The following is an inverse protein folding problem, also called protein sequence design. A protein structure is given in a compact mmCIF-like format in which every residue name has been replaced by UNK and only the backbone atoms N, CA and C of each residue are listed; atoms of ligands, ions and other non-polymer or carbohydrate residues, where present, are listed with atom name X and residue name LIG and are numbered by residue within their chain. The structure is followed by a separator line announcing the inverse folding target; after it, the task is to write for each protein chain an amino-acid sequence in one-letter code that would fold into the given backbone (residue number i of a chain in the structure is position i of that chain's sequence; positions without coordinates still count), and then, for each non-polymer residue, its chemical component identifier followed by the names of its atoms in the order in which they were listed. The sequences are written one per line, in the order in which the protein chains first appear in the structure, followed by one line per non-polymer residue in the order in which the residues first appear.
data_IF_757723890862
#
_entry.id   IF_757723890862
#
_cell.length_a   1.000
_cell.length_b   1.000
_cell.length_c   1.000
_cell.angle_alpha   90.00
_cell.angle_beta   90.00
_cell.angle_gamma   90.00
#
_symmetry.space_group_name_H-M   'P 1'
#
loop_
_entity.id
_entity.type
_entity.pdbx_description
1 polymer ?
#
# COMPACT_ATOMS: atom_id res chain seq x y z
N UNK A 1 -4.75 7.23 6.05
CA UNK A 1 -5.60 6.93 6.18
C UNK A 1 -6.01 5.18 6.38
N UNK A 2 -6.43 4.13 6.89
CA UNK A 2 -6.50 3.02 6.85
C UNK A 2 -7.81 2.12 6.31
N UNK A 3 -7.84 1.16 5.95
CA UNK A 3 -8.32 -0.21 5.72
C UNK A 3 -9.94 0.25 5.37
N UNK A 4 -9.38 1.55 4.37
CA UNK A 4 -10.90 2.15 3.36
C UNK A 4 -11.12 0.46 2.73
N UNK A 5 -12.35 0.71 2.20
CA UNK A 5 -12.50 -0.28 1.35
C UNK A 5 -13.46 0.70 -0.12
N UNK A 6 -12.77 0.38 -1.35
CA UNK A 6 -12.68 1.17 -2.35
C UNK A 6 -14.22 1.47 -2.52
N UNK A 7 -15.21 0.88 -2.44
CA UNK A 7 -16.60 0.82 -2.75
C UNK A 7 -17.17 1.73 -1.55
N UNK A 8 -16.57 2.20 -0.49
CA UNK A 8 -17.47 3.02 0.58
C UNK A 8 -16.84 4.29 0.21
N UNK A 9 -16.00 4.67 -0.64
CA UNK A 9 -15.61 5.69 -0.82
C UNK A 9 -16.52 6.96 -1.57
N UNK A 10 -16.95 8.09 -0.98
CA UNK A 10 -17.85 9.29 -1.63
C UNK A 10 -17.15 10.48 -1.76
N UNK A 11 -18.12 11.38 -2.50
CA UNK A 11 -17.29 12.25 -2.67
C UNK A 11 -16.86 13.25 -1.44
N UNK A 12 -17.45 13.28 -1.06
CA UNK A 12 -17.13 13.86 0.67
C UNK A 12 -15.46 13.78 0.89
N UNK A 13 -15.58 12.44 1.09
CA UNK A 13 -14.13 11.54 0.94
C UNK A 13 -13.57 12.79 0.29
N UNK A 14 -13.55 12.17 -1.43
CA UNK A 14 -13.01 12.08 -2.43
C UNK A 14 -11.99 13.95 -1.69
N UNK A 15 -13.28 14.56 -1.67
CA UNK A 15 -13.06 16.36 -1.54
C UNK A 15 -12.12 16.37 -0.34
N UNK A 16 -11.95 15.95 1.17
CA UNK A 16 -11.33 15.73 1.76
C UNK A 16 -9.38 15.52 1.36
N UNK A 17 -9.52 14.41 0.55
CA UNK A 17 -8.07 14.04 -0.15
C UNK A 17 -7.61 15.08 -0.72
N UNK A 18 -8.23 15.77 -1.19
CA UNK A 18 -7.68 16.71 -2.07
C UNK A 18 -7.27 18.32 -1.43
N UNK A 19 -8.30 18.85 -0.47
CA UNK A 19 -8.55 19.79 -0.53
C UNK A 19 -8.12 20.18 1.41
N UNK A 20 -7.79 18.29 2.05
CA UNK A 20 -7.52 18.85 3.59
C UNK A 20 -5.69 18.81 3.89
N UNK A 21 -5.22 19.29 3.75
CA UNK A 21 -3.86 19.66 4.01
C UNK A 21 -3.36 18.67 5.00
N UNK A 22 -4.19 18.81 6.19
CA UNK A 22 -3.91 17.74 7.15
C UNK A 22 -3.85 16.07 6.80
N UNK A 23 -4.42 15.55 6.23
CA UNK A 23 -4.93 14.39 5.47
C UNK A 23 -3.47 14.16 4.89
N UNK A 24 -2.99 13.10 5.71
CA UNK A 24 -1.11 12.87 4.94
C UNK A 24 -1.88 12.39 3.51
N UNK A 25 -0.53 12.58 2.48
CA UNK A 25 -0.94 11.35 1.01
C UNK A 25 -0.82 9.95 1.04
N UNK A 26 -1.47 9.18 2.19
CA UNK A 26 -0.89 7.29 2.27
C UNK A 26 -2.80 7.22 2.27
N UNK A 27 -2.82 6.37 1.59
CA UNK A 27 -4.68 5.67 1.99
C UNK A 27 -3.79 3.98 1.90
N UNK A 28 -4.75 3.92 2.68
CA UNK A 28 -4.68 1.96 2.67
C UNK A 28 -5.98 1.38 2.66
N UNK A 29 -6.03 0.38 1.60
CA UNK A 29 -7.22 -0.13 0.79
C UNK A 29 -7.39 -1.53 1.09
N UNK A 30 -8.26 -2.04 1.71
CA UNK A 30 -8.74 -3.33 1.93
C UNK A 30 -9.29 -4.30 0.37
N UNK A 31 -8.05 -4.41 -0.39
CA UNK A 31 -8.44 -4.68 -1.44
C UNK A 31 -8.93 -6.51 -2.27
N UNK A 32 -8.17 -6.86 -0.73
CA UNK A 32 -8.22 -8.62 -0.52
C UNK A 32 -7.90 -9.15 -1.97
N UNK A 33 -8.37 -9.14 -3.24
CA UNK A 33 -8.26 -9.53 -4.34
C UNK A 33 -8.01 -8.91 -5.61
N UNK A 34 -7.30 -9.68 -6.79
CA UNK A 34 -7.76 -8.98 -7.81
C UNK A 34 -8.55 -9.48 -8.85
N UNK A 35 -9.33 -10.66 -8.71
CA UNK A 35 -10.39 -11.11 -9.28
C UNK A 35 -11.57 -11.26 -9.09
N UNK A 36 -12.81 -10.47 -9.65
CA UNK A 36 -14.07 -10.51 -9.39
C UNK A 36 -14.61 -11.91 -8.58
N UNK A 37 -14.48 -12.73 -9.18
CA UNK A 37 -15.42 -14.19 -8.76
C UNK A 37 -14.65 -14.41 -7.41
N UNK A 38 -13.26 -14.11 -7.09
CA UNK A 38 -13.18 -14.11 -5.84
C UNK A 38 -13.48 -13.41 -4.77
N UNK A 39 -13.29 -12.17 -5.22
CA UNK A 39 -14.00 -10.84 -4.61
C UNK A 39 -15.42 -11.22 -3.99
N UNK A 40 -16.72 -11.97 -5.28
CA UNK A 40 -17.80 -12.23 -5.32
C UNK A 40 -17.78 -13.11 -3.60
N UNK A 41 -17.01 -14.12 -3.99
CA UNK A 41 -16.89 -14.93 -2.50
C UNK A 41 -16.57 -15.01 -1.40
N UNK A 42 -15.65 -13.74 -1.41
CA UNK A 42 -14.97 -13.11 0.31
C UNK A 42 -16.70 -12.29 0.40
N UNK A 43 -17.65 -11.92 -0.66
CA UNK A 43 -18.27 -11.02 -0.10
C UNK A 43 -18.40 -9.88 -0.16
N UNK A 44 -17.17 -9.34 -1.00
CA UNK A 44 -16.53 -7.91 -1.10
C UNK A 44 -17.44 -7.11 -2.38
N UNK A 45 -17.58 -5.32 -2.13
CA UNK A 45 -18.71 -5.28 -2.78
C UNK A 45 -17.91 -4.43 -3.72
N UNK A 46 -16.64 -4.15 -3.93
CA UNK A 46 -15.39 -3.26 -4.91
C UNK A 46 -15.32 -4.89 -5.77
N UNK A 47 -15.14 -4.47 -7.07
CA UNK A 47 -14.34 -5.11 -7.94
C UNK A 47 -12.82 -4.73 -8.93
N UNK A 48 -12.15 -5.28 -9.51
CA UNK A 48 -10.70 -5.16 -9.96
C UNK A 48 -11.58 -3.66 -10.69
N UNK A 49 -12.28 -3.03 -11.36
CA UNK A 49 -12.14 -2.39 -11.94
C UNK A 49 -12.17 -0.71 -10.99
N UNK A 50 -13.26 -1.39 -9.76
CA UNK A 50 -13.36 0.22 -8.64
C UNK A 50 -12.16 0.28 -8.17
N UNK A 51 -11.23 -0.32 -8.07
CA UNK A 51 -9.85 0.01 -7.56
C UNK A 51 -9.09 0.59 -8.22
N UNK A 52 -8.92 0.43 -9.49
CA UNK A 52 -8.30 0.48 -10.75
C UNK A 52 -9.02 2.71 -10.85
N UNK A 53 -10.25 2.53 -10.76
CA UNK A 53 -11.02 3.95 -11.32
C UNK A 53 -10.67 4.68 -10.11
N UNK A 54 -10.81 4.22 -8.43
CA UNK A 54 -10.75 4.83 -7.30
C UNK A 54 -8.95 5.87 -7.22
N UNK A 55 -8.20 4.68 -7.87
CA UNK A 55 -6.44 5.02 -7.76
C UNK A 55 -6.51 5.54 -9.00
N UNK A 56 -6.82 5.72 -9.70
CA UNK A 56 -6.65 6.76 -10.76
C UNK A 56 -6.93 8.18 -10.57
N UNK A 57 -8.70 8.35 -9.70
CA UNK A 57 -9.23 9.58 -9.22
C UNK A 57 -8.66 10.16 -7.90
N UNK A 58 -8.10 9.33 -7.06
CA UNK A 58 -7.33 9.98 -6.27
C UNK A 58 -5.77 10.31 -6.64
N UNK A 59 -5.72 9.98 -7.89
CA UNK A 59 -4.29 10.49 -8.09
C UNK A 59 -4.93 11.78 -9.20
N UNK A 60 -5.53 11.40 -9.76
CA UNK A 60 -6.07 12.92 -10.50
C UNK A 60 -5.77 14.30 -9.44
N UNK A 61 -6.63 14.11 -8.55
CA UNK A 61 -7.00 14.96 -7.67
C UNK A 61 -5.40 15.24 -6.65
N UNK A 62 -5.15 14.44 -5.95
CA UNK A 62 -3.92 14.43 -5.56
C UNK A 62 -2.62 13.84 -5.79
N UNK A 63 -2.16 14.26 -6.61
CA UNK A 63 -0.86 13.47 -7.67
C UNK A 63 0.22 12.67 -6.33
N UNK A 64 0.35 12.98 -5.49
CA UNK A 64 1.18 12.64 -4.24
C UNK A 64 0.99 11.37 -3.14
N UNK A 65 -0.64 11.03 -3.31
CA UNK A 65 -0.96 9.89 -2.74
C UNK A 65 -0.53 8.63 -2.88
N UNK A 66 -0.23 7.80 -1.97
CA UNK A 66 0.81 6.72 -2.17
C UNK A 66 -0.49 5.73 -1.30
N UNK A 67 -0.62 4.57 -2.19
CA UNK A 67 -1.23 3.28 -1.92
C UNK A 67 -0.63 2.40 -0.88
N UNK A 68 -1.35 1.79 0.26
CA UNK A 68 -0.70 0.56 0.71
C UNK A 68 -2.32 -0.28 0.09
N UNK A 69 -2.45 -1.88 0.64
CA UNK A 69 -3.47 -3.03 0.13
C UNK A 69 -2.55 -3.94 1.20
N UNK A 70 -3.75 -4.69 1.41
CA UNK A 70 -4.02 -6.34 1.50
C UNK A 70 -4.13 -7.04 0.37
N UNK A 71 -4.10 -7.86 0.61
CA UNK A 71 -3.94 -9.15 -0.55
C UNK A 71 -3.89 -10.48 0.98
N UNK A 72 -5.36 -11.23 0.01
CA UNK A 72 -5.21 -12.72 0.45
C UNK A 72 -4.79 -14.03 -0.87
N UNK A 73 -3.70 -14.15 -0.55
CA UNK A 73 -2.97 -15.47 -1.35
C UNK A 73 -3.95 -16.77 -1.01
N UNK A 74 -4.35 -17.88 -2.37
CA UNK A 74 -4.68 -18.56 -1.99
C UNK A 74 -6.36 -18.89 -1.11
N UNK A 75 -6.96 -18.07 -1.06
CA UNK A 75 -8.84 -18.36 -0.83
C UNK A 75 -8.98 -19.20 -1.78
N UNK A 76 -10.03 -20.32 -0.72
CA UNK A 76 -10.53 -21.15 -1.38
C UNK A 76 -11.43 -20.77 -2.81
N UNK A 77 -10.97 -21.73 -3.73
CA UNK A 77 -11.07 -21.75 -5.10
C UNK A 77 -10.65 -21.13 -6.29
N UNK A 78 -9.75 -20.29 -5.68
CA UNK A 78 -8.54 -19.30 -6.51
C UNK A 78 -7.74 -19.97 -6.99
N UNK A 79 -7.53 -20.18 -8.45
CA UNK A 79 -6.91 -20.73 -10.06
C UNK A 79 -6.01 -19.85 -10.25
N UNK A 80 -4.86 -20.27 -10.89
CA UNK A 80 -3.75 -19.69 -12.01
C UNK A 80 -4.17 -18.25 -11.91
N UNK A 81 -5.44 -18.68 -12.77
CA UNK A 81 -5.16 -16.97 -13.53
C UNK A 81 -6.22 -15.95 -12.54
N UNK A 82 -6.68 -16.27 -11.41
CA UNK A 82 -7.57 -15.27 -10.79
C UNK A 82 -5.93 -14.73 -9.66
N UNK A 83 -4.91 -15.88 -9.30
CA UNK A 83 -3.98 -15.42 -8.77
C UNK A 83 -3.37 -14.29 -9.40
N UNK A 84 -2.94 -14.18 -11.04
CA UNK A 84 -2.28 -14.01 -11.76
C UNK A 84 -2.67 -11.67 -11.93
N UNK A 85 -4.25 -12.28 -12.01
CA UNK A 85 -5.04 -10.80 -12.01
C UNK A 85 -5.13 -9.98 -10.65
N UNK A 86 -4.47 -10.89 -9.13
CA UNK A 86 -4.03 -9.70 -8.29
C UNK A 86 -2.50 -9.49 -8.87
N UNK A 87 -1.80 -10.37 -9.03
CA UNK A 87 -0.48 -9.70 -9.64
C UNK A 87 -0.60 -8.57 -10.31
N UNK A 88 -1.53 -8.93 -11.72
CA UNK A 88 -1.76 -7.47 -12.20
C UNK A 88 -1.99 -5.90 -11.70
N UNK A 89 -3.05 -6.36 -10.57
CA UNK A 89 -3.68 -4.92 -10.22
C UNK A 89 -2.94 -4.57 -9.36
N UNK A 90 -2.10 -5.03 -8.45
CA UNK A 90 -0.97 -4.78 -7.98
C UNK A 90 0.10 -3.84 -8.66
N UNK A 91 0.29 -4.22 -9.57
CA UNK A 91 1.38 -3.63 -10.67
C UNK A 91 0.37 -2.38 -11.65
N UNK A 92 -0.84 -2.41 -12.12
CA UNK A 92 -1.33 -1.66 -12.76
C UNK A 92 -2.05 -0.58 -11.64
N UNK A 93 -2.46 -0.61 -11.08
CA UNK A 93 -2.86 0.51 -9.01
C UNK A 93 -1.76 1.39 -8.62
N UNK A 94 -0.55 0.39 -9.08
CA UNK A 94 1.18 1.30 -8.61
C UNK A 94 0.83 0.96 -7.22
N UNK A 95 0.36 -0.21 -6.43
CA UNK A 95 0.28 -0.14 -4.87
C UNK A 95 1.81 -0.27 -4.13
N UNK A 96 1.99 0.41 -3.22
CA UNK A 96 3.50 0.46 -2.90
C UNK A 96 3.43 -0.49 -2.05
N UNK A 97 2.39 -0.35 -0.72
CA UNK A 97 2.67 -0.88 0.29
C UNK A 97 1.68 -1.92 0.49
N UNK A 98 2.65 -3.26 0.47
CA UNK A 98 1.68 -4.27 0.53
C UNK A 98 1.49 -6.06 1.74
N UNK A 99 0.58 -6.04 1.84
CA UNK A 99 0.46 -6.74 2.77
C UNK A 99 -0.12 -8.38 3.00
N UNK A 100 0.73 -9.38 2.94
CA UNK A 100 0.25 -10.18 1.75
C UNK A 100 0.29 -11.44 3.05
N UNK A 101 -1.44 -11.83 3.16
CA UNK A 101 -1.65 -13.03 4.06
C UNK A 101 -1.92 -13.93 3.39
N UNK A 102 -1.55 -14.78 3.80
CA UNK A 102 -1.53 -16.24 3.09
C UNK A 102 -3.32 -16.91 3.91
N UNK A 103 -4.25 -17.36 2.90
CA UNK A 103 -5.21 -17.85 3.21
C UNK A 103 -5.14 -18.53 4.77
N UNK A 104 -5.78 -18.27 5.60
CA UNK A 104 -6.22 -19.39 6.69
C UNK A 104 -7.57 -20.09 6.85
N UNK A 105 -7.64 -21.11 6.77
CA UNK A 105 -9.58 -21.80 6.88
C UNK A 105 -9.73 -21.73 8.52
N UNK A 106 -11.21 -20.64 8.75
CA UNK A 106 -11.43 -20.96 10.16
C UNK A 106 -12.72 -21.60 10.09
N UNK A 107 -13.47 -22.54 11.11
CA UNK A 107 -14.14 -23.35 11.05
C UNK A 107 -15.36 -22.27 11.32
N UNK A 108 -16.70 -23.07 10.75
CA UNK A 108 -17.70 -22.19 10.63
C UNK A 108 -18.37 -21.25 10.08
N UNK A 109 -17.08 -20.57 8.88
CA UNK A 109 -17.32 -19.93 7.80
C UNK A 109 -17.41 -20.56 6.28
N UNK A 110 -18.07 -19.50 5.50
CA UNK A 110 -18.38 -20.22 4.23
C UNK A 110 -17.32 -20.42 3.44
N UNK A 111 -16.43 -19.79 3.64
CA UNK A 111 -15.03 -19.97 2.74
C UNK A 111 -14.51 -21.55 3.36
N UNK A 112 -14.54 -22.13 4.80
CA UNK A 112 -14.31 -23.35 4.65
C UNK A 112 -15.25 -24.42 4.15
N UNK A 113 -15.87 -24.38 3.78
CA UNK A 113 -16.89 -25.46 2.89
C UNK A 113 -16.93 -25.33 1.36
N UNK A 114 -15.86 -24.83 1.06
CA UNK A 114 -15.60 -24.63 -0.43
C UNK A 114 -14.23 -25.42 -0.86
N UNK A 115 -14.51 -25.52 -1.88
CA UNK A 115 -12.60 -25.93 -2.58
C UNK A 115 -11.63 -25.27 -1.96
N UNK A 116 -10.89 -26.08 -1.10
CA UNK A 116 -9.87 -25.97 -0.73
C UNK A 116 -8.74 -25.43 -1.55
N UNK A 117 -7.16 -24.33 -1.74
CA UNK A 117 -6.30 -24.74 -2.50
C UNK A 117 -5.18 -25.48 -1.59
N UNK A 118 -4.23 -25.86 -1.96
CA UNK A 118 -3.31 -26.79 -1.19
C UNK A 118 -2.21 -26.03 -0.50
N UNK A 119 -1.83 -26.16 0.63
CA UNK A 119 -1.01 -25.58 1.13
C UNK A 119 0.39 -25.29 0.86
N UNK A 120 1.06 -25.56 -0.55
CA UNK A 120 2.05 -25.43 -0.74
C UNK A 120 1.71 -24.47 -1.68
N UNK A 121 0.93 -24.64 -2.25
CA UNK A 121 0.53 -23.79 -3.30
C UNK A 121 -0.13 -22.06 -2.70
N UNK A 122 -0.93 -22.43 -1.69
CA UNK A 122 -0.54 -20.90 -0.66
C UNK A 122 0.47 -20.27 -0.20
N UNK A 123 1.60 -21.43 -0.07
CA UNK A 123 2.61 -20.61 0.05
C UNK A 123 3.20 -19.86 -0.63
N UNK A 124 3.02 -20.42 -1.67
CA UNK A 124 3.88 -20.03 -3.46
C UNK A 124 3.56 -18.78 -3.60
N UNK A 125 1.95 -18.88 -3.93
CA UNK A 125 1.14 -17.52 -4.60
C UNK A 125 1.75 -16.26 -3.28
N UNK A 126 1.23 -16.95 -2.23
CA UNK A 126 1.84 -15.56 -0.63
C UNK A 126 3.03 -15.49 -1.13
N UNK A 127 4.11 -15.97 -1.12
CA UNK A 127 5.74 -15.15 -1.50
C UNK A 127 5.69 -14.61 -3.23
N UNK A 128 5.27 -15.18 -4.05
CA UNK A 128 4.94 -14.31 -5.27
C UNK A 128 4.67 -13.18 -4.89
N UNK A 129 3.30 -12.56 -4.62
CA UNK A 129 3.11 -11.66 -3.75
C UNK A 129 3.91 -10.50 -2.92
N UNK A 130 4.68 -11.06 -1.85
CA UNK A 130 5.51 -10.46 -1.04
C UNK A 130 6.47 -10.17 -2.09
N UNK A 131 7.32 -11.16 -3.11
CA UNK A 131 8.45 -10.49 -3.91
C UNK A 131 7.61 -9.74 -5.08
N UNK A 132 6.59 -9.67 -5.54
CA UNK A 132 6.11 -8.62 -6.05
C UNK A 132 5.87 -6.98 -5.03
N UNK A 133 5.76 -7.34 -3.94
CA UNK A 133 5.52 -6.29 -3.35
C UNK A 133 6.84 -5.47 -2.65
N UNK A 134 7.81 -5.93 -2.70
CA UNK A 134 9.16 -5.71 -2.27
C UNK A 134 9.64 -4.95 -3.55
N UNK A 135 8.97 -5.73 -4.78
CA UNK A 135 9.68 -4.76 -6.10
C UNK A 135 9.19 -3.14 -6.40
N UNK A 136 7.84 -3.40 -5.86
CA UNK A 136 6.99 -2.25 -5.84
C UNK A 136 7.48 -0.86 -5.08
N UNK A 137 7.43 -1.09 -3.76
CA UNK A 137 8.52 -1.01 -2.74
C UNK A 137 9.77 -0.62 -2.90
N UNK A 138 10.39 -0.90 -3.41
CA UNK A 138 11.76 -0.66 -3.64
C UNK A 138 11.67 0.68 -5.32
N UNK A 139 10.95 0.16 -6.25
CA UNK A 139 10.55 1.16 -6.91
C UNK A 139 10.29 2.63 -6.49
N UNK A 140 9.35 2.38 -5.84
CA UNK A 140 8.75 3.48 -5.15
C UNK A 140 9.69 4.65 -4.44
N UNK A 141 10.54 3.43 -3.29
CA UNK A 141 11.83 4.67 -2.64
C UNK A 141 12.67 5.07 -3.46
N UNK A 142 13.38 4.16 -4.88
CA UNK A 142 14.32 4.88 -5.50
C UNK A 142 13.83 6.26 -6.09
N UNK A 143 11.92 6.71 -6.49
CA UNK A 143 11.76 7.24 -6.97
C UNK A 143 11.86 8.82 -6.18
N UNK A 144 11.94 8.56 -4.57
CA UNK A 144 12.11 9.02 -3.89
C UNK A 144 13.09 10.12 -3.98
N UNK A 145 14.51 9.38 -4.21
CA UNK A 145 15.54 10.22 -4.57
C UNK A 145 15.69 11.27 -5.22
N UNK A 146 16.00 12.50 -4.69
CA UNK A 146 16.63 14.32 -4.77
C UNK A 146 15.15 14.76 -4.57
N UNK A 147 14.11 14.01 -3.63
CA UNK A 147 13.28 14.70 -3.78
C UNK A 147 12.99 15.50 -1.90
N UNK A 148 12.64 16.57 -1.60
CA UNK A 148 12.00 16.76 -0.45
C UNK A 148 10.89 16.47 0.58
N UNK A 149 10.88 15.92 1.38
CA UNK A 149 10.72 15.24 2.30
C UNK A 149 9.83 15.80 3.39
N UNK A 150 8.75 15.96 3.89
CA UNK A 150 8.34 16.65 5.50
C UNK A 150 8.29 15.36 6.57
N UNK A 151 9.36 15.26 7.60
CA UNK A 151 9.34 14.30 8.07
C UNK A 151 9.38 14.29 9.75
N UNK A 152 8.15 13.63 10.31
CA UNK A 152 8.23 13.70 11.18
C UNK A 152 9.38 12.82 12.01
N UNK A 153 10.23 13.44 12.44
CA UNK A 153 11.17 12.57 13.92
C UNK A 153 10.40 11.55 15.06
N UNK A 154 10.72 10.62 15.17
CA UNK A 154 10.42 9.65 15.81
C UNK A 154 10.99 9.38 17.62
N UNK A 155 12.05 8.90 16.68
CA UNK A 155 13.75 8.81 17.56
C UNK A 155 14.61 8.73 16.69
N UNK A 156 16.07 8.66 17.32
CA UNK A 156 17.35 7.92 17.46
C UNK A 156 17.63 8.75 15.20
N UNK A 157 16.91 10.19 15.21
CA UNK A 157 16.85 10.71 13.79
C UNK A 157 16.39 9.65 12.69
N UNK A 158 15.27 8.99 13.15
CA UNK A 158 14.34 8.48 12.24
C UNK A 158 12.97 9.13 12.72
N UNK A 159 12.48 8.69 11.31
CA UNK A 159 11.01 9.14 11.13
C UNK A 159 9.99 8.91 10.09
N UNK A 160 8.85 9.50 9.91
CA UNK A 160 8.57 8.93 8.72
C UNK A 160 7.94 10.62 7.74
N UNK A 161 7.93 9.87 6.69
CA UNK A 161 7.84 11.55 5.60
C UNK A 161 6.03 11.33 5.74
N UNK A 162 5.60 12.19 4.92
CA UNK A 162 3.79 12.06 4.69
C UNK A 162 3.46 11.05 4.34
N UNK A 163 3.87 10.42 3.17
CA UNK A 163 4.11 9.60 2.24
C UNK A 163 3.96 7.83 2.88
N UNK A 164 4.43 8.30 4.45
CA UNK A 164 5.00 7.20 4.98
C UNK A 164 6.36 6.39 4.42
N UNK A 165 7.04 6.90 4.09
CA UNK A 165 8.50 6.17 4.05
C UNK A 165 9.12 6.47 5.25
N UNK A 166 9.55 5.28 6.10
CA UNK A 166 10.76 5.59 7.01
C UNK A 166 12.04 6.13 6.09
N UNK A 167 12.63 7.71 7.09
CA UNK A 167 13.63 8.18 6.46
C UNK A 167 14.52 8.37 8.26
N UNK A 168 15.82 7.99 7.66
CA UNK A 168 16.97 7.61 8.78
C UNK A 168 17.76 9.33 8.18
N UNK A 169 17.63 10.32 9.22
CA UNK A 169 18.41 11.46 9.08
C UNK A 169 19.81 11.04 9.54
N UNK A 170 20.88 11.51 8.68
CA UNK A 170 22.27 11.73 9.03
C UNK A 170 22.41 12.62 9.74
N UNK A 171 21.82 14.01 10.48
CA UNK A 171 21.98 14.66 11.09
C UNK A 171 21.33 14.00 12.69
N UNK A 172 21.99 14.47 13.90
CA UNK A 172 21.54 13.66 14.90
C UNK A 172 19.46 15.03 15.33
N UNK A 173 18.55 14.52 15.57
CA UNK A 173 17.71 15.44 15.36
C UNK A 173 16.77 14.55 16.66
N UNK A 174 16.14 15.65 17.64
CA UNK A 174 15.38 15.50 18.68
C UNK A 174 13.97 14.84 17.96
N UNK A 175 13.44 14.02 19.20
CA UNK A 175 12.04 13.55 18.15
C UNK A 175 11.27 14.35 18.66
N UNK A 176 9.84 14.54 17.98
CA UNK A 176 8.85 15.27 18.00
C UNK A 176 8.74 16.08 17.21
N UNK A 177 9.92 16.40 16.73
CA UNK A 177 10.07 17.53 15.44
C UNK A 177 9.98 17.46 13.88
N UNK A 178 9.61 17.95 13.51
CA UNK A 178 9.16 18.28 11.99
C UNK A 178 10.42 18.66 11.20
N UNK A 179 11.00 17.92 10.12
CA UNK A 179 12.13 18.67 9.09
C UNK A 179 11.49 18.62 8.09
N UNK A 180 12.03 19.46 7.07
CA UNK A 180 12.28 19.09 5.71
C UNK A 180 13.65 18.40 5.34
N UNK A 181 13.81 17.29 4.81
CA UNK A 181 14.90 16.70 4.46
C UNK A 181 14.84 16.36 2.79
N UNK A 182 15.94 16.85 3.10
CA UNK A 182 16.22 16.19 1.11
C UNK A 182 16.76 14.71 0.72
N UNK A 183 16.09 13.37 0.04
CA UNK A 183 16.43 12.25 0.18
C UNK A 183 17.59 11.90 -1.10
N UNK A 184 18.81 11.54 -0.07
CA UNK A 184 19.56 11.06 -0.77
C UNK A 184 20.07 9.63 -1.65
N UNK A 185 20.01 8.62 -0.59
CA UNK A 185 19.73 7.07 -1.03
C UNK A 185 19.02 6.13 -0.49
N UNK A 186 18.91 5.21 -0.94
CA UNK A 186 18.11 3.98 -0.14
C UNK A 186 18.88 3.20 -0.03
N UNK A 187 18.63 2.29 1.64
CA UNK A 187 19.08 1.43 2.09
C UNK A 187 18.01 0.27 2.46
N UNK A 188 18.68 -0.77 3.08
CA UNK A 188 17.81 -1.73 3.06
C UNK A 188 16.30 -2.04 4.23
N UNK A 189 16.61 -0.40 5.11
CA UNK A 189 15.57 -0.11 6.26
C UNK A 189 14.52 0.92 5.87
N UNK A 190 14.99 1.58 4.62
CA UNK A 190 14.21 2.76 4.16
C UNK A 190 14.93 3.70 3.55
N UNK A 191 14.47 4.89 3.39
CA UNK A 191 15.23 6.43 2.82
C UNK A 191 16.42 6.47 3.84
N UNK A 192 18.01 7.30 2.95
CA UNK A 192 18.55 8.07 4.20
C UNK A 192 18.22 9.99 3.37
N UNK A 193 18.02 10.65 4.35
CA UNK A 193 18.07 11.74 4.35
C UNK A 193 19.02 12.97 4.75
N UNK A 194 19.05 14.45 4.46
CA UNK A 194 19.90 15.35 5.22
C UNK A 194 18.73 16.40 4.78
N UNK A 195 18.91 17.04 6.72
CA UNK A 195 18.16 18.13 6.76
C UNK A 195 18.38 19.32 5.54
N UNK A 196 17.42 19.73 5.14
CA UNK A 196 17.71 20.67 4.53
C UNK A 196 16.63 22.15 4.73
N UNK A 197 17.34 23.77 4.41
CA UNK A 197 16.23 24.62 4.79
C UNK A 197 15.66 25.08 3.61
N UNK A 198 13.76 24.74 3.73
CA UNK A 198 13.43 25.06 2.50
C UNK A 198 13.65 26.70 2.04
N UNK A 199 14.23 26.83 1.40
CA UNK A 199 14.75 28.52 0.99
C UNK A 199 13.15 28.70 0.60
N UNK A 200 12.57 29.91 0.60
CA UNK A 200 11.85 30.40 0.44
C UNK A 200 11.24 30.63 -1.08
#
# INVERSE_FOLDING_TARGET
MSSIDPAEVDFDLMDAFEYEERLMPHIHLSIQHGDDIILKRMKRRHLYRDVINFVKEAKRRRNDIVFGGDFIAGFPTEDEKAHQKSMQLITEANITYIHVFPYSNRKNTPASNMPQVQKTIIQKRAKELRDLAEKQHNKFLISQIGTIQKVLVENNSVGHATNFSKIKLKENVEACTIVATKILEVNPDGLIGTICNLNK
#
